data_IF_169442676861
#
_entry.id   IF_169442676861
#
_cell.length_a   1.000
_cell.length_b   1.000
_cell.length_c   1.000
_cell.angle_alpha   90.00
_cell.angle_beta   90.00
_cell.angle_gamma   90.00
#
_symmetry.space_group_name_H-M   'P 1'
#
loop_
_entity.id
_entity.type
_entity.pdbx_description
1 polymer ?
#
# COMPACT_ATOMS: atom_id res chain seq x y z
N UNK A 1 8.23 -43.78 14.75
CA UNK A 1 8.83 -43.48 15.41
C UNK A 1 9.23 -42.20 15.08
N UNK A 2 9.10 -41.29 15.77
CA UNK A 2 9.37 -40.30 16.53
C UNK A 2 10.76 -39.98 16.62
N UNK A 3 11.17 -38.69 15.78
CA UNK A 3 12.26 -37.21 15.91
C UNK A 3 12.08 -36.13 15.91
N UNK A 4 11.54 -35.72 16.98
CA UNK A 4 11.06 -34.32 17.43
C UNK A 4 12.22 -32.83 17.35
N UNK A 5 11.85 -32.63 16.58
CA UNK A 5 12.62 -31.62 15.84
C UNK A 5 12.32 -30.60 17.21
N UNK A 6 13.27 -30.10 18.13
CA UNK A 6 13.08 -28.91 18.86
C UNK A 6 13.03 -27.51 18.71
N UNK A 7 11.88 -26.77 19.45
CA UNK A 7 11.84 -25.53 19.28
C UNK A 7 12.92 -25.04 19.40
N UNK A 8 14.00 -24.10 19.22
CA UNK A 8 14.47 -23.47 19.22
C UNK A 8 14.18 -21.44 19.01
N UNK A 9 13.11 -21.23 20.10
CA UNK A 9 12.94 -19.90 20.76
C UNK A 9 14.31 -19.07 21.31
N UNK A 10 14.67 -18.58 19.81
CA UNK A 10 16.02 -17.46 19.80
C UNK A 10 15.61 -16.09 20.29
N UNK A 11 15.65 -15.93 21.84
CA UNK A 11 15.34 -15.05 22.17
C UNK A 11 17.22 -14.11 21.88
N UNK A 12 16.54 -13.47 20.98
CA UNK A 12 18.05 -12.49 20.73
C UNK A 12 18.35 -10.88 21.81
N UNK A 13 19.25 -11.55 22.52
CA UNK A 13 19.96 -10.39 23.14
C UNK A 13 20.58 -9.36 22.47
N UNK A 14 20.00 -8.41 22.78
CA UNK A 14 20.85 -7.21 22.28
C UNK A 14 22.29 -6.74 23.26
N UNK A 15 23.04 -6.91 22.44
CA UNK A 15 24.16 -7.41 23.40
C UNK A 15 24.64 -5.50 23.13
N UNK A 16 24.53 -4.80 23.59
CA UNK A 16 24.98 -3.64 24.15
C UNK A 16 26.55 -3.36 24.14
N UNK A 17 27.18 -3.89 23.77
CA UNK A 17 29.30 -3.12 23.64
C UNK A 17 29.32 -2.01 22.77
N UNK A 18 29.83 -0.67 23.06
CA UNK A 18 29.87 0.30 22.72
C UNK A 18 29.26 1.32 23.44
N UNK A 19 30.32 2.37 24.10
CA UNK A 19 29.82 3.95 24.71
C UNK A 19 29.53 3.62 26.18
N UNK A 20 30.08 3.81 27.20
CA UNK A 20 31.51 4.19 27.51
C UNK A 20 31.47 4.59 29.15
N UNK A 21 32.66 4.69 29.91
CA UNK A 21 32.55 5.07 30.66
C UNK A 21 32.84 6.55 31.50
N UNK A 22 32.04 6.33 32.47
CA UNK A 22 32.43 7.89 33.23
C UNK A 22 31.75 8.88 32.92
N UNK A 23 30.61 9.52 33.66
CA UNK A 23 30.52 10.98 34.11
C UNK A 23 29.27 11.80 33.83
N UNK A 24 28.12 11.80 34.35
CA UNK A 24 27.93 12.85 34.53
C UNK A 24 26.81 13.34 33.86
N UNK A 25 25.92 13.96 34.21
CA UNK A 25 24.92 14.43 34.81
C UNK A 25 23.80 15.22 34.23
N UNK A 26 22.04 15.04 34.56
CA UNK A 26 21.08 15.48 34.51
C UNK A 26 20.59 16.28 32.81
N UNK A 27 21.17 15.89 31.76
CA UNK A 27 20.63 16.63 31.11
C UNK A 27 20.17 16.13 29.73
N UNK A 28 20.11 14.41 29.38
CA UNK A 28 19.59 13.58 28.76
C UNK A 28 18.32 12.92 28.90
N UNK A 29 17.43 13.45 29.76
CA UNK A 29 16.20 12.51 30.14
C UNK A 29 15.21 12.93 29.40
N UNK A 30 15.35 14.09 28.51
CA UNK A 30 13.82 14.74 27.89
C UNK A 30 14.19 14.10 25.84
N UNK A 31 15.05 14.34 25.67
CA UNK A 31 15.66 13.93 24.16
C UNK A 31 15.90 12.68 23.80
N UNK A 32 15.66 11.57 24.66
CA UNK A 32 15.47 10.10 24.12
C UNK A 32 14.34 9.73 23.66
N UNK A 33 13.06 9.74 23.83
CA UNK A 33 12.03 9.73 23.91
C UNK A 33 11.45 9.42 22.25
N UNK A 34 12.52 10.46 21.35
CA UNK A 34 11.95 11.05 20.03
C UNK A 34 12.49 10.24 19.07
N UNK A 35 13.74 9.01 19.42
CA UNK A 35 14.26 7.89 18.68
C UNK A 35 14.07 7.34 19.26
N UNK A 36 12.96 6.63 19.46
CA UNK A 36 12.52 5.13 19.83
C UNK A 36 11.42 4.76 18.54
N UNK A 37 10.82 6.11 17.67
CA UNK A 37 10.17 6.14 16.45
C UNK A 37 11.16 6.03 15.20
N UNK A 38 12.25 5.81 15.07
CA UNK A 38 13.59 6.35 14.19
C UNK A 38 13.64 5.06 13.37
N UNK A 39 13.59 3.23 14.20
CA UNK A 39 14.61 2.25 14.06
C UNK A 39 13.61 1.13 14.40
N UNK A 40 12.33 1.27 13.83
CA UNK A 40 11.60 -0.04 13.11
C UNK A 40 12.27 -0.42 11.52
N UNK A 41 13.43 -0.76 11.92
CA UNK A 41 14.32 -1.71 10.25
C UNK A 41 13.52 -3.16 10.47
N UNK A 42 12.25 -2.47 9.38
CA UNK A 42 11.37 -3.40 9.16
C UNK A 42 12.46 -4.38 8.20
N UNK A 43 12.87 -5.27 8.97
CA UNK A 43 13.76 -6.80 8.34
C UNK A 43 12.89 -7.16 6.89
N UNK A 44 13.48 -6.58 5.71
CA UNK A 44 12.70 -6.54 4.14
C UNK A 44 13.50 -8.30 3.91
N UNK A 45 11.93 -9.01 4.41
CA UNK A 45 11.72 -10.25 4.00
C UNK A 45 11.69 -10.20 2.67
N UNK A 46 12.98 -10.53 1.59
CA UNK A 46 12.63 -10.50 0.52
C UNK A 46 11.86 -10.51 -0.44
N UNK A 47 10.71 -10.08 -0.72
CA UNK A 47 9.83 -10.44 -1.64
C UNK A 47 10.15 -9.67 -3.22
N UNK A 48 10.88 -11.35 -3.35
CA UNK A 48 10.88 -11.23 -5.15
C UNK A 48 9.97 -9.98 -5.70
N UNK A 49 11.05 -9.19 -6.20
CA UNK A 49 10.55 -7.54 -7.03
C UNK A 49 8.33 -8.14 -7.27
N UNK A 50 7.98 -7.97 -6.35
CA UNK A 50 6.49 -8.29 -7.38
C UNK A 50 6.16 -6.62 -7.72
N UNK A 51 6.04 -6.37 -8.93
CA UNK A 51 5.25 -5.39 -9.38
C UNK A 51 3.79 -5.62 -9.78
N UNK A 52 2.69 -5.13 -9.05
CA UNK A 52 1.05 -5.39 -9.44
C UNK A 52 1.22 -4.71 -10.73
N UNK A 53 2.29 -4.17 -11.72
CA UNK A 53 1.95 -3.57 -12.93
C UNK A 53 2.25 -4.86 -13.96
N UNK A 54 2.66 -5.97 -13.61
CA UNK A 54 2.09 -7.29 -14.09
C UNK A 54 1.48 -7.79 -14.19
N UNK A 55 0.40 -7.64 -13.38
CA UNK A 55 -0.76 -8.28 -13.40
C UNK A 55 -1.82 -7.92 -14.70
N UNK A 56 -2.27 -8.65 -15.02
CA UNK A 56 -3.40 -8.91 -16.04
C UNK A 56 -4.87 -8.19 -15.39
N UNK A 57 -5.37 -8.23 -14.28
CA UNK A 57 -6.06 -7.67 -13.71
C UNK A 57 -5.70 -6.22 -13.45
N UNK A 58 -4.78 -5.47 -13.34
CA UNK A 58 -4.20 -4.35 -13.38
C UNK A 58 -4.87 -3.57 -14.95
N UNK A 59 -4.28 -4.45 -16.03
CA UNK A 59 -4.77 -4.00 -16.97
C UNK A 59 -6.20 -3.89 -17.59
N UNK A 60 -6.91 -4.96 -17.03
CA UNK A 60 -8.15 -5.10 -16.64
C UNK A 60 -8.70 -3.65 -15.91
N UNK A 61 -8.66 -3.73 -14.52
CA UNK A 61 -9.50 -2.26 -13.86
C UNK A 61 -8.89 -1.04 -14.54
N UNK A 62 -7.92 -0.64 -15.35
CA UNK A 62 -7.15 0.37 -16.24
C UNK A 62 -7.99 0.42 -17.22
N UNK A 63 -8.44 -0.54 -17.86
CA UNK A 63 -9.65 -0.64 -18.83
C UNK A 63 -10.93 -0.31 -18.72
N UNK A 64 -11.32 -0.51 -17.90
CA UNK A 64 -12.55 -0.34 -17.18
C UNK A 64 -12.40 1.51 -17.07
N UNK A 65 -11.46 1.65 -16.22
CA UNK A 65 -11.94 2.99 -15.86
C UNK A 65 -11.81 4.02 -16.90
N UNK A 66 -10.72 3.69 -17.63
CA UNK A 66 -10.65 4.63 -18.85
C UNK A 66 -11.86 4.45 -19.65
N UNK A 67 -12.40 3.24 -20.31
CA UNK A 67 -14.07 3.49 -20.19
C UNK A 67 -14.75 4.26 -19.96
N UNK A 68 -14.99 4.12 -19.24
CA UNK A 68 -15.87 5.15 -17.40
C UNK A 68 -15.34 6.46 -18.03
N UNK A 69 -14.23 6.44 -17.99
CA UNK A 69 -13.86 8.25 -18.59
C UNK A 69 -14.95 8.69 -19.85
N UNK A 70 -14.63 7.90 -20.98
CA UNK A 70 -15.37 7.93 -22.08
C UNK A 70 -17.02 8.15 -22.24
N UNK A 71 -16.92 7.34 -21.43
CA UNK A 71 -18.65 7.02 -20.79
C UNK A 71 -19.21 8.26 -20.62
N UNK A 72 -18.52 8.84 -19.41
CA UNK A 72 -18.85 9.95 -18.49
C UNK A 72 -18.30 11.50 -18.51
N UNK A 73 -17.18 11.21 -19.86
CA UNK A 73 -16.51 12.44 -20.65
C UNK A 73 -17.87 13.76 -21.05
N UNK A 74 -18.67 12.84 -21.36
CA UNK A 74 -20.34 13.69 -22.14
C UNK A 74 -21.44 13.74 -21.17
N UNK A 75 -21.18 13.14 -19.78
CA UNK A 75 -22.46 13.61 -19.32
C UNK A 75 -22.18 14.92 -18.62
N UNK A 76 -23.57 15.36 -18.01
CA UNK A 76 -23.23 17.04 -17.72
C UNK A 76 -23.35 16.62 -16.17
N UNK A 77 -22.38 17.36 -15.35
CA UNK A 77 -22.22 17.19 -13.91
C UNK A 77 -20.83 17.34 -13.27
N UNK A 78 -20.19 17.64 -12.27
CA UNK A 78 -19.18 17.39 -11.30
C UNK A 78 -18.53 16.47 -11.81
N UNK A 79 -17.07 17.00 -12.41
CA UNK A 79 -16.05 15.81 -12.42
C UNK A 79 -15.69 15.18 -11.72
N UNK A 80 -15.57 15.46 -9.69
CA UNK A 80 -15.44 15.01 -9.03
C UNK A 80 -16.44 13.59 -8.73
N UNK A 81 -17.95 14.30 -9.11
CA UNK A 81 -18.57 13.68 -8.72
C UNK A 81 -19.29 12.35 -9.89
N UNK A 82 -18.68 12.93 -10.83
CA UNK A 82 -18.94 11.73 -12.21
C UNK A 82 -17.80 10.73 -11.72
N UNK A 83 -16.37 11.09 -11.47
CA UNK A 83 -15.31 10.65 -11.10
C UNK A 83 -15.50 8.99 -10.29
N UNK A 84 -16.07 9.55 -8.95
CA UNK A 84 -16.73 8.91 -7.53
C UNK A 84 -17.50 7.78 -8.37
N UNK A 85 -18.91 8.00 -9.61
CA UNK A 85 -19.95 6.81 -10.12
C UNK A 85 -19.43 5.96 -10.94
N UNK A 86 -17.93 6.89 -11.94
CA UNK A 86 -17.16 5.90 -12.80
C UNK A 86 -16.12 5.01 -12.23
N UNK A 87 -15.82 5.65 -11.19
CA UNK A 87 -14.81 4.70 -10.44
C UNK A 87 -15.64 3.55 -9.75
N UNK A 88 -16.44 3.52 -8.94
CA UNK A 88 -17.26 2.64 -8.46
C UNK A 88 -18.13 1.27 -9.69
N UNK A 89 -18.32 1.92 -10.56
CA UNK A 89 -18.31 0.85 -11.80
C UNK A 89 -17.82 -0.34 -12.10
N UNK A 90 -16.41 0.05 -11.64
CA UNK A 90 -15.02 -0.57 -11.62
C UNK A 90 -14.98 -1.61 -10.77
N UNK A 91 -15.88 -1.64 -9.32
CA UNK A 91 -15.52 -2.61 -8.52
C UNK A 91 -15.01 -3.81 -8.90
N UNK A 92 -16.47 -4.61 -9.70
CA UNK A 92 -15.71 -5.84 -10.18
C UNK A 92 -14.53 -6.17 -10.15
N UNK A 93 -14.04 -5.67 -11.53
CA UNK A 93 -12.28 -5.53 -11.60
C UNK A 93 -11.36 -5.31 -10.95
N UNK A 94 -11.70 -4.26 -10.08
CA UNK A 94 -10.87 -3.89 -8.55
C UNK A 94 -10.72 -4.88 -7.67
N UNK A 95 -12.08 -5.88 -7.14
CA UNK A 95 -11.90 -7.14 -6.50
C UNK A 95 -11.03 -8.21 -7.12
N UNK A 96 -10.97 -8.59 -8.89
CA UNK A 96 -10.27 -9.65 -9.20
C UNK A 96 -8.79 -8.70 -8.94
N UNK A 97 -8.36 -7.91 -9.27
CA UNK A 97 -6.96 -7.13 -8.93
C UNK A 97 -7.05 -7.32 -7.76
N UNK A 98 -7.49 -7.38 -6.30
CA UNK A 98 -7.47 -7.60 -4.89
C UNK A 98 -7.19 -9.21 -4.50
N UNK A 99 -7.75 -10.41 -5.41
CA UNK A 99 -7.67 -11.26 -5.41
C UNK A 99 -6.48 -11.74 -5.42
N UNK A 100 -6.27 -10.89 -6.90
CA UNK A 100 -4.83 -11.84 -7.92
C UNK A 100 -3.98 -10.95 -6.98
N UNK A 101 -3.42 -9.62 -6.14
CA UNK A 101 -2.61 -9.39 -5.66
C UNK A 101 -2.14 -9.87 -4.09
N UNK A 102 -3.65 -10.65 -3.52
CA UNK A 102 -3.75 -11.06 -2.27
C UNK A 102 -2.95 -12.91 -2.73
N UNK A 103 -3.02 -13.24 -3.77
CA UNK A 103 -2.20 -14.58 -3.92
C UNK A 103 -1.19 -14.55 -4.33
N UNK A 104 -0.61 -13.53 -4.74
CA UNK A 104 0.95 -13.18 -4.92
C UNK A 104 1.97 -12.71 -4.02
N UNK A 105 1.18 -12.10 -2.80
CA UNK A 105 1.69 -11.05 -1.35
C UNK A 105 1.30 -11.86 -0.27
N UNK A 106 -0.09 -10.75 -0.11
CA UNK A 106 -0.19 -11.11 1.46
C UNK A 106 -1.86 -10.10 1.02
N UNK A 107 -2.75 -10.79 1.89
CA UNK A 107 -3.68 -10.00 1.91
C UNK A 107 -3.78 -8.34 2.35
N UNK A 108 -3.10 -8.22 3.52
CA UNK A 108 -2.66 -6.86 3.92
C UNK A 108 -2.17 -5.73 2.72
N UNK A 109 -1.24 -6.14 2.04
CA UNK A 109 -1.10 -5.38 0.65
C UNK A 109 -1.96 -5.13 -0.13
N UNK A 110 -2.32 -6.73 -0.39
CA UNK A 110 -4.14 -5.98 -1.28
C UNK A 110 -4.62 -5.00 -0.69
N UNK A 111 -5.37 -5.04 0.99
CA UNK A 111 -5.47 -4.17 0.98
C UNK A 111 -5.61 -2.95 1.33
N UNK A 112 -4.30 -2.62 1.60
CA UNK A 112 -3.83 -1.45 1.61
C UNK A 112 -3.77 -0.94 -0.15
N UNK A 113 -3.46 -1.39 -1.24
CA UNK A 113 -3.32 -1.29 -2.34
C UNK A 113 -4.91 -0.75 -2.48
N UNK A 114 -5.54 -2.03 -2.55
CA UNK A 114 -7.15 -1.16 -2.84
C UNK A 114 -8.04 -0.28 -1.77
N UNK A 115 -7.38 -0.14 -1.07
CA UNK A 115 -7.87 1.40 0.15
C UNK A 115 -7.50 2.14 -0.65
N UNK A 116 -6.45 2.23 -1.33
CA UNK A 116 -5.94 3.52 -1.87
C UNK A 116 -6.06 3.63 -3.30
N UNK A 117 -6.64 2.71 -4.22
CA UNK A 117 -7.02 2.67 -5.35
C UNK A 117 -8.56 3.53 -5.32
N UNK A 118 -9.55 2.72 -4.50
CA UNK A 118 -10.75 3.58 -3.87
C UNK A 118 -10.87 5.43 -3.29
N UNK A 119 -9.75 5.27 -2.80
CA UNK A 119 -9.79 6.50 -2.86
C UNK A 119 -9.11 7.94 -3.97
N UNK A 120 -7.41 7.29 -4.76
CA UNK A 120 -7.39 7.50 -5.78
C UNK A 120 -7.65 7.61 -7.38
N UNK A 121 -8.58 6.03 -7.29
CA UNK A 121 -9.54 6.36 -8.66
C UNK A 121 -10.42 7.36 -9.33
N UNK A 122 -11.31 7.57 -7.63
CA UNK A 122 -11.89 8.69 -8.57
C UNK A 122 -11.60 10.14 -8.79
N UNK A 123 -10.32 10.19 -8.34
CA UNK A 123 -9.39 11.98 -8.63
C UNK A 123 -8.65 11.80 -10.07
N UNK A 124 -8.45 10.32 -10.36
CA UNK A 124 -7.56 10.27 -11.76
C UNK A 124 -8.69 10.15 -12.69
N UNK A 125 -9.39 9.32 -12.69
CA UNK A 125 -10.72 9.49 -13.60
C UNK A 125 -11.20 11.14 -13.83
N UNK A 126 -11.94 11.83 -12.70
CA UNK A 126 -12.45 13.06 -12.41
C UNK A 126 -10.92 14.05 -13.47
N UNK A 127 -9.84 14.04 -13.16
CA UNK A 127 -8.99 14.68 -13.79
C UNK A 127 -9.09 14.47 -15.33
N UNK A 128 -9.02 12.79 -15.28
CA UNK A 128 -8.89 12.52 -17.15
C UNK A 128 -10.48 12.80 -17.45
N UNK A 129 -11.88 13.08 -16.66
CA UNK A 129 -12.82 14.18 -17.53
C UNK A 129 -12.93 15.00 -17.93
N UNK A 130 -12.39 15.66 -17.05
CA UNK A 130 -11.93 17.18 -17.07
C UNK A 130 -10.71 17.20 -18.55
N UNK A 131 -9.90 16.95 -18.65
CA UNK A 131 -8.88 16.62 -19.59
C UNK A 131 -9.12 16.28 -20.98
N UNK A 132 -10.31 15.47 -20.70
CA UNK A 132 -11.38 14.88 -22.23
C UNK A 132 -12.59 15.67 -22.59
N UNK A 133 -12.63 16.64 -21.82
CA UNK A 133 -13.31 17.96 -21.98
C UNK A 133 -12.52 19.03 -22.34
N UNK A 134 -11.19 19.60 -22.14
CA UNK A 134 -10.40 19.69 -22.75
C UNK A 134 -10.78 21.47 -21.96
N UNK A 135 -10.97 21.34 -20.37
CA UNK A 135 -10.72 22.46 -19.15
C UNK A 135 -9.38 22.19 -18.47
#
# INVERSE_FOLDING_TARGET
>A
MAGIATNHVAIAYCDLRGITGEIMNKYIGMALAAFALAGCETTESSTANFDVKSLPERALHTACLKAKVQEYSRVEGSPLELGQIASSGCNSTRYALYDAIAKHTNKYFAKGYIGASETEDPKMVAAAIIKTRGH
#
